data_IF_398452109755
#
_entry.id   IF_398452109755
#
_cell.length_a   1.000
_cell.length_b   1.000
_cell.length_c   1.000
_cell.angle_alpha   90.00
_cell.angle_beta   90.00
_cell.angle_gamma   90.00
#
_symmetry.space_group_name_H-M   'P 1'
#
loop_
_entity.id
_entity.type
_entity.pdbx_description
1 polymer ?
#
# COMPACT_ATOMS: atom_id res chain seq x y z
N UNK A 1 -12.89 20.54 38.75
CA UNK A 1 -13.12 19.14 37.98
C UNK A 1 -13.84 19.83 36.79
N UNK A 2 -13.39 19.47 35.93
CA UNK A 2 -13.63 19.64 34.27
C UNK A 2 -12.82 21.40 33.97
N UNK A 3 -11.82 21.31 33.00
CA UNK A 3 -11.69 20.53 31.87
C UNK A 3 -11.67 21.72 30.72
N UNK A 4 -11.11 22.50 29.94
CA UNK A 4 -11.36 22.89 28.71
C UNK A 4 -9.98 23.10 27.93
N UNK A 5 -9.58 22.04 27.86
CA UNK A 5 -8.32 21.58 26.71
C UNK A 5 -8.22 22.96 25.47
N UNK A 6 -7.21 22.92 25.66
CA UNK A 6 -5.78 23.24 24.61
C UNK A 6 -6.19 24.14 23.23
N UNK A 7 -6.35 25.11 23.18
CA UNK A 7 -6.50 26.29 22.01
C UNK A 7 -4.91 25.81 20.92
N UNK A 8 -4.90 24.79 20.30
CA UNK A 8 -4.07 24.20 19.19
C UNK A 8 -4.50 25.50 17.81
N UNK A 9 -3.81 26.70 18.34
CA UNK A 9 -4.03 27.40 17.20
C UNK A 9 -3.13 26.71 15.73
N UNK A 10 -4.21 26.49 14.66
CA UNK A 10 -3.69 26.18 13.37
C UNK A 10 -3.46 27.66 12.89
N UNK A 11 -1.52 27.84 12.42
CA UNK A 11 -1.55 28.84 11.89
C UNK A 11 -1.68 28.92 10.46
N UNK A 12 -2.95 29.59 9.85
CA UNK A 12 -2.91 30.40 9.02
C UNK A 12 -2.07 30.13 7.62
N UNK A 13 -2.55 29.64 6.59
CA UNK A 13 -2.03 29.93 5.20
C UNK A 13 -0.86 30.17 4.90
N UNK A 14 0.30 29.43 4.09
CA UNK A 14 1.46 29.83 3.67
C UNK A 14 1.94 28.97 2.50
N UNK A 15 1.28 29.58 1.60
CA UNK A 15 1.48 28.83 -0.12
C UNK A 15 2.87 29.10 0.10
N UNK A 16 3.52 27.89 -0.39
CA UNK A 16 4.94 27.31 -0.11
C UNK A 16 4.49 26.62 -1.50
N UNK A 17 4.73 26.75 -2.73
CA UNK A 17 4.26 26.13 -4.28
C UNK A 17 5.58 26.04 -4.83
N UNK A 18 5.69 24.56 -4.36
CA UNK A 18 6.68 24.10 -5.21
C UNK A 18 6.70 22.19 -4.90
N UNK A 19 5.73 21.51 -3.97
CA UNK A 19 5.55 19.87 -3.72
C UNK A 19 3.91 19.83 -4.22
N UNK A 20 3.90 19.04 -4.83
CA UNK A 20 2.22 18.79 -5.26
C UNK A 20 2.04 17.40 -4.26
N UNK A 21 1.46 18.03 -3.16
CA UNK A 21 0.68 17.25 -2.17
C UNK A 21 -0.19 16.48 -2.33
N UNK A 22 -0.83 15.06 -2.56
CA UNK A 22 -1.82 14.58 -2.21
C UNK A 22 -2.90 14.52 -2.01
N UNK A 23 -3.52 15.47 -1.31
CA UNK A 23 -4.71 15.42 -0.36
C UNK A 23 -6.25 14.43 -0.68
N UNK A 24 -6.09 13.76 0.36
CA UNK A 24 -7.50 12.71 0.51
C UNK A 24 -8.34 14.22 1.01
N UNK A 25 -9.84 13.42 -0.16
CA UNK A 25 -10.69 14.07 -0.10
C UNK A 25 -12.05 13.74 1.05
N UNK A 26 -11.37 12.28 1.64
CA UNK A 26 -12.42 12.02 2.32
C UNK A 26 -11.62 11.86 3.55
N UNK A 27 -10.50 12.12 4.10
CA UNK A 27 -9.73 12.21 4.96
C UNK A 27 -8.80 13.42 5.45
N UNK A 28 -8.68 13.91 6.07
CA UNK A 28 -7.69 15.13 6.27
C UNK A 28 -5.81 14.41 6.34
N UNK A 29 -5.72 13.06 5.84
CA UNK A 29 -4.62 12.96 5.29
C UNK A 29 -3.65 13.53 4.15
N UNK A 30 -2.53 13.76 4.27
CA UNK A 30 -1.88 14.73 3.39
C UNK A 30 -0.74 13.84 2.58
N UNK A 31 -0.55 13.30 1.59
CA UNK A 31 1.15 12.47 0.88
C UNK A 31 2.14 13.08 0.54
N UNK A 32 2.73 12.85 0.18
CA UNK A 32 4.06 14.00 -0.55
C UNK A 32 4.10 12.68 -1.73
N UNK A 33 3.74 11.66 -2.09
CA UNK A 33 4.14 10.77 -3.24
C UNK A 33 2.46 10.27 -3.22
N UNK A 34 2.58 10.08 -4.65
CA UNK A 34 1.11 9.43 -5.37
C UNK A 34 1.25 8.68 -5.01
N UNK A 35 1.60 7.47 -5.25
CA UNK A 35 2.01 5.85 -4.78
C UNK A 35 1.18 5.51 -3.27
N UNK A 36 1.67 6.45 -2.35
CA UNK A 36 1.39 6.28 -0.82
C UNK A 36 -0.02 6.86 -0.80
N UNK A 37 -0.49 7.50 -1.35
CA UNK A 37 -2.12 8.97 -1.79
C UNK A 37 -2.43 6.88 -2.41
N UNK A 38 -2.50 6.92 -3.47
CA UNK A 38 -3.06 6.07 -4.30
C UNK A 38 -2.90 4.72 -3.33
N UNK A 39 -2.23 4.00 -2.34
CA UNK A 39 -2.44 2.96 -1.58
C UNK A 39 -3.33 3.44 -0.38
N UNK A 40 -3.10 4.29 -0.13
CA UNK A 40 -4.03 4.72 1.36
C UNK A 40 -5.37 4.92 0.68
N UNK A 41 -6.08 5.55 -0.53
CA UNK A 41 -7.19 5.22 -0.96
C UNK A 41 -7.76 3.95 -1.57
N UNK A 42 -6.87 2.86 -1.81
CA UNK A 42 -7.46 1.87 -1.92
C UNK A 42 -8.04 0.94 -0.56
N UNK A 43 -6.58 0.93 0.35
CA UNK A 43 -6.75 0.41 1.81
C UNK A 43 -7.78 1.11 2.58
N UNK A 44 -8.41 2.45 2.47
CA UNK A 44 -8.78 3.48 3.63
C UNK A 44 -10.42 3.39 3.32
N UNK A 45 -9.98 3.53 1.61
CA UNK A 45 -11.51 4.02 1.18
C UNK A 45 -12.16 3.63 0.12
N UNK A 46 -11.53 2.48 -0.14
CA UNK A 46 -11.68 1.34 -1.06
C UNK A 46 -11.97 1.39 -2.15
N UNK A 47 -10.97 2.82 -3.60
CA UNK A 47 -11.44 3.22 -4.20
C UNK A 47 -10.39 1.93 -5.12
N UNK A 48 -11.47 0.98 -5.55
CA UNK A 48 -10.64 0.20 -6.52
C UNK A 48 -10.45 -0.06 -8.17
N UNK A 49 -10.73 1.83 -8.05
CA UNK A 49 -10.37 2.12 -9.32
C UNK A 49 -9.06 2.13 -9.78
N UNK A 50 -7.98 2.06 -9.31
CA UNK A 50 -6.88 2.68 -9.23
C UNK A 50 -5.91 0.52 -9.76
N UNK A 51 -5.41 0.34 -10.52
CA UNK A 51 -4.78 -0.55 -11.11
C UNK A 51 -3.92 -1.12 -10.44
N UNK A 52 -4.87 -2.17 -9.43
CA UNK A 52 -4.20 -3.13 -8.40
C UNK A 52 -3.67 -4.02 -8.95
N UNK A 53 -2.35 -4.58 -8.94
CA UNK A 53 -1.44 -5.84 -9.44
C UNK A 53 -1.95 -6.83 -8.12
N UNK A 54 -3.04 -8.08 -8.93
CA UNK A 54 -3.23 -8.96 -7.76
C UNK A 54 -2.50 -9.88 -7.92
N UNK A 55 -1.96 -10.15 -7.12
CA UNK A 55 -0.98 -11.94 -7.19
C UNK A 55 -1.67 -12.93 -7.70
N UNK A 56 -1.81 -13.90 -8.86
CA UNK A 56 -2.05 -14.90 -9.49
C UNK A 56 -2.11 -16.17 -8.86
N UNK A 57 -1.08 -15.90 -7.57
CA UNK A 57 -0.64 -17.37 -6.74
C UNK A 57 -1.47 -17.36 -5.34
N UNK A 58 -1.80 -15.76 -4.57
CA UNK A 58 -1.94 -15.84 -3.31
C UNK A 58 -3.19 -14.56 -3.51
N UNK A 59 -3.67 -14.23 -2.23
CA UNK A 59 -4.61 -13.19 -2.38
C UNK A 59 -4.04 -11.82 -2.13
N UNK A 60 -2.68 -11.70 -2.16
CA UNK A 60 -1.98 -10.53 -2.41
C UNK A 60 -2.27 -9.53 -3.23
N UNK A 61 -2.17 -8.07 -3.34
CA UNK A 61 -2.53 -7.52 -3.58
C UNK A 61 -1.96 -6.34 -3.35
N UNK A 62 -1.13 -5.54 -4.78
CA UNK A 62 -0.79 -3.96 -4.43
C UNK A 62 -0.89 -3.20 -5.51
N UNK A 63 -0.89 -2.04 -5.64
CA UNK A 63 -0.67 -0.73 -6.73
C UNK A 63 0.63 -0.84 -7.14
N UNK A 64 1.29 -0.79 -6.20
CA UNK A 64 3.42 -0.92 -6.88
C UNK A 64 3.95 -2.07 -7.52
N UNK A 65 4.34 -1.42 -8.71
CA UNK A 65 4.49 -2.44 -9.00
C UNK A 65 6.10 -3.26 -9.10
N UNK A 66 6.99 -2.12 -8.07
CA UNK A 66 8.05 -3.08 -7.32
C UNK A 66 7.88 -3.83 -6.19
N UNK A 67 6.86 -3.40 -5.68
CA UNK A 67 6.40 -4.34 -4.37
C UNK A 67 5.75 -5.79 -5.02
N UNK A 68 5.11 -5.71 -6.25
CA UNK A 68 3.99 -6.88 -6.96
C UNK A 68 6.03 -7.70 -7.70
N UNK A 69 6.53 -7.21 -8.12
CA UNK A 69 7.88 -7.66 -8.50
C UNK A 69 8.43 -8.52 -7.82
N UNK A 70 8.78 -7.70 -6.08
CA UNK A 70 9.43 -8.32 -5.13
C UNK A 70 8.66 -9.54 -4.48
N UNK A 71 7.43 -9.68 -4.41
CA UNK A 71 6.15 -10.71 -4.18
C UNK A 71 6.74 -11.92 -4.78
N UNK A 72 6.38 -11.72 -6.37
CA UNK A 72 6.27 -13.07 -7.43
C UNK A 72 7.44 -13.67 -7.24
N UNK A 73 8.73 -12.71 -7.18
CA UNK A 73 9.82 -13.39 -6.81
C UNK A 73 9.98 -14.20 -5.86
N UNK A 74 9.08 -13.83 -4.40
CA UNK A 74 9.22 -14.77 -3.52
C UNK A 74 8.47 -16.17 -3.58
N UNK A 75 7.34 -16.32 -4.56
CA UNK A 75 7.08 -17.13 -5.22
C UNK A 75 8.05 -17.78 -6.36
N UNK A 76 8.53 -17.75 -6.60
CA UNK A 76 9.70 -18.31 -8.18
C UNK A 76 10.98 -18.88 -7.26
N UNK A 77 11.23 -18.12 -5.84
CA UNK A 77 12.24 -18.75 -4.96
C UNK A 77 11.67 -19.76 -4.01
N UNK A 78 10.18 -19.55 -3.71
CA UNK A 78 9.35 -20.93 -3.16
C UNK A 78 9.27 -21.72 -4.34
N UNK A 79 9.52 -21.89 -5.35
CA UNK A 79 10.13 -23.45 -6.06
C UNK A 79 9.81 -23.89 -5.59
N UNK A 80 8.67 -25.17 -5.73
CA UNK A 80 8.09 -26.30 -5.00
C UNK A 80 9.53 -27.38 -5.20
N UNK A 81 9.63 -27.57 -4.36
CA UNK A 81 10.74 -29.02 -4.78
C UNK A 81 10.22 -30.06 -5.09
N UNK A 82 9.99 -30.54 -6.31
CA UNK A 82 9.00 -31.66 -6.54
C UNK A 82 10.39 -32.96 -6.84
N UNK A 83 9.96 -33.78 -6.12
CA UNK A 83 10.52 -35.24 -5.82
C UNK A 83 10.89 -35.29 -7.25
N UNK A 84 12.53 -36.35 -7.71
CA UNK A 84 12.11 -37.27 -8.82
C UNK A 84 11.75 -38.55 -8.66
N UNK A 85 11.33 -38.49 -7.84
CA UNK A 85 11.63 -40.71 -7.59
C UNK A 85 9.68 -40.38 -6.88
N UNK A 86 9.08 -39.64 -6.79
CA UNK A 86 7.38 -39.41 -6.02
C UNK A 86 6.82 -38.06 -6.44
N UNK A 87 5.19 -39.01 -6.49
CA UNK A 87 4.74 -37.04 -6.85
C UNK A 87 4.88 -36.06 -5.66
N UNK A 88 5.36 -36.17 -4.60
CA UNK A 88 5.70 -35.24 -3.77
C UNK A 88 6.50 -33.56 -4.19
N UNK A 89 5.59 -32.61 -3.47
CA UNK A 89 6.15 -30.90 -3.93
C UNK A 89 5.80 -30.48 -2.66
N UNK A 90 6.58 -29.91 -2.01
CA UNK A 90 6.64 -28.90 -1.16
C UNK A 90 7.19 -27.66 -1.27
N UNK A 91 6.71 -26.49 -0.82
CA UNK A 91 7.53 -24.91 -0.89
C UNK A 91 8.69 -25.01 0.13
N UNK A 92 9.44 -24.43 -0.02
CA UNK A 92 10.43 -24.16 1.20
C UNK A 92 10.41 -23.03 1.67
N UNK A 93 9.54 -23.26 3.39
CA UNK A 93 8.82 -22.27 3.88
C UNK A 93 10.50 -21.71 4.97
#
# INVERSE_FOLDING_TARGET
MDSLVIEKQLPSNSIELTKLVHICSQCTRTFKDINNFREHLFQEHGELGVNVRQCHLCSYATLLKSKYDCHIRCHLNNRVLRCQKCNYSTINI
#
